data_IF_555248611277
#
_entry.id   IF_555248611277
#
_cell.length_a   1.000
_cell.length_b   1.000
_cell.length_c   1.000
_cell.angle_alpha   90.00
_cell.angle_beta   90.00
_cell.angle_gamma   90.00
#
_symmetry.space_group_name_H-M   'P 1'
#
loop_
_entity.id
_entity.type
_entity.pdbx_description
1 polymer ?
#
# COMPACT_ATOMS: atom_id res chain seq x y z
N UNK A 1 11.28 0.75 -14.15
CA UNK A 1 9.89 0.18 -15.82
C UNK A 1 8.54 0.25 -15.02
N UNK A 2 7.49 0.89 -15.00
CA UNK A 2 6.56 0.65 -15.19
C UNK A 2 5.78 -0.84 -15.69
N UNK A 3 4.99 -1.47 -14.66
CA UNK A 3 4.79 -2.20 -14.80
C UNK A 3 2.85 -2.30 -15.35
N UNK A 4 2.38 -3.24 -15.95
CA UNK A 4 1.30 -2.89 -16.83
C UNK A 4 0.18 -4.02 -16.69
N UNK A 5 -0.89 -4.03 -17.12
CA UNK A 5 -2.06 -5.17 -17.13
C UNK A 5 -1.46 -6.45 -17.83
N UNK A 6 -1.13 -7.14 -17.28
CA UNK A 6 -0.78 -8.33 -18.34
C UNK A 6 0.46 -8.61 -18.23
N UNK A 7 1.28 -8.23 -17.45
CA UNK A 7 2.48 -8.46 -16.91
C UNK A 7 2.65 -9.29 -15.63
N UNK A 8 3.63 -9.96 -15.34
CA UNK A 8 3.89 -10.41 -13.81
C UNK A 8 4.19 -9.97 -12.70
N UNK A 9 3.73 -10.24 -11.82
CA UNK A 9 3.94 -9.66 -10.69
C UNK A 9 5.66 -10.35 -10.03
N UNK A 10 6.20 -8.73 -9.79
CA UNK A 10 7.28 -9.44 -9.21
C UNK A 10 7.66 -9.27 -8.11
N UNK A 11 8.39 -10.89 -7.72
CA UNK A 11 8.48 -11.35 -6.08
C UNK A 11 9.22 -10.65 -5.32
N UNK A 12 8.27 -10.75 -4.61
CA UNK A 12 8.89 -9.75 -3.30
C UNK A 12 9.02 -10.63 -1.92
N UNK A 13 10.15 -10.29 -1.26
CA UNK A 13 10.30 -11.03 -0.13
C UNK A 13 11.37 -9.69 0.71
N UNK A 14 10.47 -9.54 1.48
CA UNK A 14 10.91 -8.05 2.51
C UNK A 14 10.24 -8.99 3.96
N UNK A 15 11.08 -7.84 5.44
CA UNK A 15 10.59 -7.73 6.50
C UNK A 15 9.25 -7.60 6.80
N UNK A 16 8.52 -8.24 7.28
CA UNK A 16 7.09 -7.67 8.35
C UNK A 16 7.38 -6.97 9.28
N UNK A 17 6.09 -6.75 9.49
CA UNK A 17 5.85 -6.07 10.88
C UNK A 17 6.30 -6.66 12.21
N UNK A 18 5.74 -7.48 12.04
CA UNK A 18 6.31 -8.56 13.34
C UNK A 18 7.56 -9.04 12.91
N UNK A 19 8.37 -8.85 12.68
CA UNK A 19 10.16 -8.78 11.86
C UNK A 19 10.46 -10.23 10.89
N UNK A 20 8.85 -11.32 10.87
CA UNK A 20 9.57 -12.50 10.25
C UNK A 20 9.59 -11.49 8.75
N UNK A 21 9.99 -12.85 8.18
CA UNK A 21 10.37 -12.31 6.69
C UNK A 21 9.32 -13.54 5.63
N UNK A 22 8.50 -12.49 4.87
CA UNK A 22 7.32 -12.49 4.23
C UNK A 22 7.70 -12.32 2.85
N UNK A 23 7.27 -13.39 1.92
CA UNK A 23 7.56 -14.23 0.26
C UNK A 23 5.88 -13.97 -0.54
N UNK A 24 6.16 -13.54 -1.32
CA UNK A 24 4.71 -13.50 -1.90
C UNK A 24 4.18 -14.69 -2.75
N UNK A 25 5.38 -15.75 -2.36
CA UNK A 25 5.27 -16.98 -2.78
C UNK A 25 4.32 -17.84 -1.79
N UNK A 26 4.26 -17.36 -0.89
CA UNK A 26 3.04 -17.74 0.20
C UNK A 26 1.54 -17.36 -0.24
N UNK A 27 1.55 -16.60 -1.61
CA UNK A 27 0.07 -16.25 -1.93
C UNK A 27 -0.31 -17.37 -3.38
N UNK A 28 0.90 -18.02 -3.96
CA UNK A 28 0.28 -18.31 -5.26
C UNK A 28 -1.05 -19.37 -5.01
N UNK A 29 -1.27 -19.05 -6.18
CA UNK A 29 -2.97 -19.71 -6.50
C UNK A 29 -3.93 -18.99 -5.65
N UNK A 30 -3.85 -17.83 -4.95
CA UNK A 30 -4.58 -17.01 -4.12
C UNK A 30 -4.11 -15.28 -5.30
N UNK A 31 -5.79 -14.59 -5.19
CA UNK A 31 -5.88 -13.31 -5.54
C UNK A 31 -5.42 -12.16 -4.54
N UNK A 32 -4.60 -11.32 -4.55
CA UNK A 32 -4.48 -10.29 -3.86
C UNK A 32 -4.03 -8.77 -4.56
N UNK A 33 -4.29 -8.15 -3.30
CA UNK A 33 -4.12 -6.78 -4.08
C UNK A 33 -2.41 -6.52 -3.09
N UNK A 34 -1.48 -6.16 -3.61
CA UNK A 34 -0.76 -5.21 -3.12
C UNK A 34 -0.16 -4.09 -3.13
N UNK A 35 -0.42 -3.06 -2.23
CA UNK A 35 -0.26 -1.95 -1.92
C UNK A 35 0.72 -1.18 -1.43
N UNK A 36 1.69 -0.10 -2.49
CA UNK A 36 2.63 0.55 -1.47
C UNK A 36 1.89 2.04 -1.05
N UNK A 37 2.61 1.96 -0.25
CA UNK A 37 2.21 3.26 1.00
C UNK A 37 3.88 4.09 0.80
N UNK A 38 3.37 5.38 1.64
CA UNK A 38 4.78 5.82 1.60
C UNK A 38 5.54 5.70 2.55
N UNK A 39 5.98 6.71 3.90
CA UNK A 39 6.54 6.52 5.32
C UNK A 39 5.09 6.14 6.29
N UNK A 40 5.67 5.32 6.98
CA UNK A 40 5.12 4.99 8.40
C UNK A 40 4.00 5.86 9.08
N UNK A 41 4.55 7.10 9.25
CA UNK A 41 3.81 8.14 10.00
C UNK A 41 2.85 9.02 8.77
N UNK A 42 2.22 9.12 7.83
CA UNK A 42 1.68 9.84 6.85
C UNK A 42 0.60 9.62 7.08
N UNK A 43 -0.18 10.51 7.32
CA UNK A 43 -1.67 10.57 7.54
C UNK A 43 -2.73 10.08 6.15
N UNK A 44 -2.08 10.39 5.38
CA UNK A 44 -3.16 9.82 4.33
C UNK A 44 -2.93 8.30 3.82
N UNK A 45 -1.91 8.13 4.22
CA UNK A 45 -1.30 6.27 4.44
C UNK A 45 -2.30 5.66 5.49
N UNK A 46 -2.22 6.22 6.79
CA UNK A 46 -3.21 5.97 7.78
C UNK A 46 -4.24 5.66 7.60
N UNK A 47 -5.09 6.79 6.95
CA UNK A 47 -6.51 6.89 6.66
C UNK A 47 -7.12 5.62 5.90
N UNK A 48 -5.53 5.73 4.60
CA UNK A 48 -6.46 4.60 4.09
C UNK A 48 -6.03 3.04 4.39
N UNK A 49 -5.30 2.91 5.48
CA UNK A 49 -4.74 1.82 6.53
C UNK A 49 -6.16 1.49 6.96
N UNK A 50 -6.52 2.44 7.80
CA UNK A 50 -8.06 2.44 8.43
C UNK A 50 -9.39 1.66 7.72
N UNK A 51 -9.09 2.72 6.52
CA UNK A 51 -10.07 2.22 5.30
C UNK A 51 -9.76 0.46 4.99
N UNK A 52 -8.79 0.06 4.31
CA UNK A 52 -9.11 -1.24 4.71
C UNK A 52 -8.91 -2.30 5.39
N UNK A 53 -8.39 -2.06 6.27
CA UNK A 53 -8.72 -2.69 7.65
C UNK A 53 -10.15 -2.85 8.51
N UNK A 54 -10.77 -1.79 8.11
CA UNK A 54 -12.13 -1.45 8.25
C UNK A 54 -13.33 -2.26 7.69
N UNK A 55 -12.92 -2.38 6.36
CA UNK A 55 -13.68 -3.41 4.99
C UNK A 55 -13.13 -4.62 4.40
N UNK A 56 -12.10 -5.19 5.48
CA UNK A 56 -11.60 -6.10 5.07
C UNK A 56 -12.61 -7.63 4.54
N UNK A 57 -13.55 -7.78 5.41
CA UNK A 57 -14.69 -8.54 5.09
C UNK A 57 -15.87 -8.32 4.18
N UNK A 58 -15.56 -6.87 3.23
CA UNK A 58 -16.64 -7.28 2.47
C UNK A 58 -15.27 -7.93 0.80
N UNK A 59 -13.81 -8.45 1.02
CA UNK A 59 -13.34 -8.73 0.17
C UNK A 59 -13.42 -10.53 -0.13
N UNK A 60 -13.94 -11.43 0.80
CA UNK A 60 -14.04 -12.32 1.01
C UNK A 60 -12.74 -13.37 1.26
N UNK A 61 -12.97 -14.24 1.63
CA UNK A 61 -11.94 -15.06 2.31
C UNK A 61 -10.96 -15.35 1.28
N UNK A 62 -11.11 -15.72 0.05
CA UNK A 62 -9.95 -16.36 -1.06
C UNK A 62 -9.05 -14.85 -1.20
N UNK A 63 -9.46 -13.80 -1.02
CA UNK A 63 -8.35 -12.36 -1.16
C UNK A 63 -8.02 -12.14 -0.24
N UNK A 64 -6.63 -11.41 -0.06
CA UNK A 64 -5.64 -10.80 0.85
C UNK A 64 -5.14 -9.54 0.34
N UNK A 65 -4.29 -8.67 0.95
CA UNK A 65 -3.81 -7.56 0.65
C UNK A 65 -2.48 -8.14 1.49
N UNK A 66 -1.21 -6.98 0.62
CA UNK A 66 0.30 -6.99 0.98
C UNK A 66 0.25 -5.51 1.29
N UNK A 67 0.66 -4.63 2.26
CA UNK A 67 1.00 -3.40 2.80
C UNK A 67 2.55 -3.06 2.41
N UNK A 68 2.97 -2.44 1.70
CA UNK A 68 4.43 -2.23 1.30
C UNK A 68 4.69 -0.70 1.67
N UNK A 69 5.55 -0.40 2.52
CA UNK A 69 5.94 0.82 3.12
C UNK A 69 7.31 1.23 2.71
N UNK A 70 7.52 2.21 2.68
CA UNK A 70 8.93 2.86 1.93
C UNK A 70 9.32 3.49 3.75
N UNK A 71 9.81 2.63 4.61
CA UNK A 71 10.01 3.18 6.23
C UNK A 71 10.98 1.86 6.30
N UNK A 72 12.22 2.28 7.49
CA UNK A 72 13.15 1.37 8.21
C UNK A 72 11.30 0.76 8.76
N UNK A 73 12.17 -0.59 9.63
CA UNK A 73 11.26 -1.66 9.90
C UNK A 73 10.75 -1.38 11.92
N UNK A 74 11.74 -0.20 12.39
CA UNK A 74 11.50 0.03 13.52
C UNK A 74 10.70 1.49 13.57
N UNK A 75 10.16 1.89 12.64
CA UNK A 75 9.47 3.35 12.26
C UNK A 75 8.08 2.36 11.74
N UNK A 76 8.20 1.78 10.87
CA UNK A 76 7.02 0.97 10.63
C UNK A 76 5.97 0.42 12.02
N UNK A 77 6.95 -0.42 13.34
CA UNK A 77 6.63 -1.12 14.32
C UNK A 77 5.86 -0.01 14.97
N UNK A 78 6.59 1.32 14.75
CA UNK A 78 6.18 2.58 15.99
C UNK A 78 4.70 3.34 15.19
N UNK A 79 4.04 3.03 13.87
CA UNK A 79 2.97 3.52 13.87
C UNK A 79 2.17 2.98 12.77
N UNK A 80 2.40 1.41 12.49
CA UNK A 80 1.63 0.32 11.85
C UNK A 80 0.63 -0.50 12.72
N UNK A 81 1.54 -0.83 13.93
CA UNK A 81 0.88 -1.52 14.84
C UNK A 81 0.08 -1.64 15.17
N UNK A 82 -0.66 -0.68 15.82
CA UNK A 82 -2.18 -0.01 16.32
C UNK A 82 -2.90 -0.26 15.03
N UNK A 83 -2.93 -0.59 13.82
CA UNK A 83 -4.15 -0.52 13.01
C UNK A 83 -4.70 -2.40 13.05
N UNK A 84 -3.52 -3.13 14.00
CA UNK A 84 -3.89 -4.13 13.74
C UNK A 84 -4.33 -4.80 12.61
N UNK A 85 -3.83 -4.94 11.53
CA UNK A 85 -4.44 -5.48 10.19
C UNK A 85 -4.42 -6.81 9.69
N UNK A 86 -5.33 -7.84 9.64
CA UNK A 86 -5.10 -8.72 9.48
C UNK A 86 -4.56 -9.36 8.47
N UNK A 87 -3.83 -8.78 7.96
CA UNK A 87 -2.94 -8.69 6.71
C UNK A 87 -1.43 -8.22 7.09
N UNK A 88 -0.41 -8.81 5.72
CA UNK A 88 1.11 -8.22 5.67
C UNK A 88 1.04 -7.11 5.79
N UNK A 89 2.08 -6.50 6.20
CA UNK A 89 2.64 -4.77 6.50
C UNK A 89 4.21 -4.98 6.24
N UNK A 90 4.53 -4.93 5.06
CA UNK A 90 6.04 -5.17 5.04
C UNK A 90 6.92 -3.90 4.93
N UNK A 91 8.27 -3.57 5.36
CA UNK A 91 9.11 -2.61 5.03
C UNK A 91 10.03 -2.77 4.42
N UNK A 92 10.01 -1.94 3.16
CA UNK A 92 10.75 -1.82 2.17
C UNK A 92 11.53 -0.32 2.36
N UNK A 93 13.03 -0.18 3.17
CA UNK A 93 13.50 0.64 3.41
C UNK A 93 14.65 1.57 2.31
N UNK A 94 14.62 0.46 1.31
CA UNK A 94 15.90 0.82 0.24
C UNK A 94 14.92 1.12 -0.70
N UNK A 95 13.53 1.18 -0.94
CA UNK A 95 12.72 1.22 -1.91
C UNK A 95 13.04 0.09 -3.57
N UNK A 96 13.86 -0.67 -2.75
CA UNK A 96 14.01 -2.10 -4.10
C UNK A 96 13.15 -2.47 -4.74
N UNK A 97 11.87 -2.58 -3.70
CA UNK A 97 10.68 -2.89 -4.72
C UNK A 97 9.78 -1.50 -5.61
N UNK A 98 10.03 -0.73 -4.72
CA UNK A 98 9.26 0.62 -5.10
C UNK A 98 9.90 0.55 -6.60
N UNK A 99 11.33 0.99 -6.92
CA UNK A 99 12.54 0.35 -7.95
C UNK A 99 12.13 -0.25 -8.93
N UNK A 100 11.67 -1.47 -8.74
CA UNK A 100 11.30 -3.00 -9.38
C UNK A 100 9.74 -2.67 -9.95
N UNK A 101 9.15 -2.20 -9.38
CA UNK A 101 7.34 -1.65 -9.66
C UNK A 101 7.19 -0.54 -10.59
N UNK A 102 8.50 0.35 -10.63
CA UNK A 102 8.28 1.37 -11.59
C UNK A 102 7.46 2.65 -10.65
N UNK A 103 7.65 2.98 -9.44
CA UNK A 103 6.78 3.62 -8.55
C UNK A 103 7.88 4.49 -8.58
N UNK A 104 7.41 5.94 -8.93
CA UNK A 104 8.41 7.37 -8.70
C UNK A 104 7.97 8.13 -7.56
N UNK A 105 9.27 8.93 -7.05
CA UNK A 105 9.33 9.56 -6.11
C UNK A 105 8.84 11.31 -7.26
N UNK A 106 7.84 11.68 -6.88
CA UNK A 106 7.04 12.52 -6.80
C UNK A 106 6.89 14.29 -6.36
N UNK A 107 7.74 14.95 -6.61
CA UNK A 107 7.61 16.70 -5.55
C UNK A 107 6.32 17.33 -6.36
N UNK A 108 6.01 17.06 -7.60
CA UNK A 108 4.47 18.01 -7.97
C UNK A 108 3.21 17.03 -7.68
N UNK A 109 3.05 16.09 -7.21
CA UNK A 109 2.21 15.15 -6.70
C UNK A 109 1.85 15.33 -5.65
N UNK A 110 3.22 15.71 -4.65
CA UNK A 110 3.31 15.78 -3.07
C UNK A 110 2.10 17.36 -3.38
N UNK A 111 2.58 18.49 -3.77
CA UNK A 111 1.92 19.80 -3.90
C UNK A 111 0.82 19.84 -4.26
N UNK A 112 0.37 19.08 -5.07
CA UNK A 112 -1.22 18.85 -5.43
C UNK A 112 -1.76 18.22 -4.57
N UNK A 113 -1.45 16.97 -4.18
CA UNK A 113 -2.44 16.32 -2.18
C UNK A 113 -2.73 17.65 -1.66
N UNK A 114 -1.49 18.25 -1.35
CA UNK A 114 -1.39 19.14 -0.24
C UNK A 114 -2.51 20.15 -0.11
N UNK A 115 -2.58 20.59 -1.64
CA UNK A 115 -3.34 22.03 -1.67
C UNK A 115 -5.12 21.05 -1.99
N UNK A 116 -5.32 19.76 -2.43
CA UNK A 116 -6.45 19.63 -3.04
C UNK A 116 -6.69 18.31 -1.99
N UNK A 117 -6.17 17.82 -1.01
CA UNK A 117 -6.65 17.07 0.16
C UNK A 117 -6.61 17.85 1.30
N UNK A 118 -6.44 18.32 1.13
CA UNK A 118 -6.49 19.54 2.64
C UNK A 118 -7.73 18.79 3.58
N UNK A 119 -8.90 19.01 2.94
CA UNK A 119 -9.79 18.06 4.10
C UNK A 119 -9.49 16.73 4.41
N UNK A 120 -9.07 16.28 4.04
CA UNK A 120 -8.70 14.34 3.99
C UNK A 120 -7.49 15.06 4.78
N UNK A 121 -6.35 15.21 4.50
CA UNK A 121 -4.89 15.74 5.53
C UNK A 121 -5.92 16.35 7.32
N UNK A 122 -6.41 16.75 7.25
CA UNK A 122 -7.11 17.57 8.52
C UNK A 122 -7.97 16.09 9.20
N UNK A 123 -8.29 15.48 8.42
CA UNK A 123 -9.19 14.37 8.93
C UNK A 123 -8.19 13.45 9.82
N UNK A 124 -6.94 13.37 9.18
CA UNK A 124 -5.86 12.42 9.77
C UNK A 124 -5.43 12.73 10.78
N UNK A 125 -4.91 14.48 10.85
CA UNK A 125 -4.90 14.77 12.00
C UNK A 125 -5.34 14.84 12.90
N UNK A 126 -7.01 15.16 12.76
CA UNK A 126 -8.01 14.98 14.16
C UNK A 126 -7.81 13.43 14.50
N UNK A 127 -7.71 12.52 13.70
CA UNK A 127 -7.93 10.93 14.02
C UNK A 127 -6.20 10.70 15.05
N UNK A 128 -5.56 11.59 14.67
CA UNK A 128 -4.29 11.46 15.88
C UNK A 128 -2.98 10.53 14.98
N UNK A 129 -3.09 11.14 13.24
CA UNK A 129 -2.10 10.23 12.49
C UNK A 129 -1.45 12.18 12.12
N UNK A 130 -0.30 12.22 13.15
CA UNK A 130 0.21 13.19 13.36
C UNK A 130 2.24 13.06 12.49
N UNK A 131 2.44 13.68 11.89
CA UNK A 131 3.55 13.03 11.16
C UNK A 131 4.46 14.01 12.25
N UNK A 132 4.66 13.43 13.47
CA UNK A 132 5.53 13.97 14.33
C UNK A 132 7.26 13.80 13.75
N UNK A 133 7.56 12.66 13.12
CA UNK A 133 8.81 11.93 12.62
C UNK A 133 8.72 11.40 11.31
N UNK A 134 9.43 12.30 10.43
CA UNK A 134 9.67 11.40 9.20
C UNK A 134 10.70 10.58 9.33
N UNK A 135 10.62 9.55 8.55
CA UNK A 135 11.44 8.44 8.30
C UNK A 135 10.98 7.86 7.01
N UNK A 136 11.80 7.41 6.31
CA UNK A 136 11.43 7.52 4.20
C UNK A 136 11.24 8.68 3.60
N UNK A 137 11.20 8.51 2.43
CA UNK A 137 10.57 9.39 1.54
C UNK A 137 9.15 9.99 1.67
N UNK A 138 9.29 11.22 1.55
CA UNK A 138 8.12 12.05 1.46
C UNK A 138 7.65 12.21 -0.02
N UNK A 139 8.57 11.67 -0.81
CA UNK A 139 7.90 12.08 -2.36
C UNK A 139 7.53 10.77 -2.55
N UNK A 140 7.86 9.58 -2.07
CA UNK A 140 7.06 8.48 -2.61
C UNK A 140 5.69 8.63 -3.16
N UNK A 141 5.37 8.15 -4.16
CA UNK A 141 4.24 7.79 -4.95
C UNK A 141 3.40 6.39 -4.25
N UNK A 142 2.14 6.57 -3.83
CA UNK A 142 1.14 5.34 -3.17
C UNK A 142 1.41 4.39 -4.98
N UNK A 143 0.86 3.35 -5.13
CA UNK A 143 0.87 2.40 -6.02
C UNK A 143 -0.10 1.26 -5.41
N UNK A 144 -0.53 0.92 -6.24
CA UNK A 144 -1.82 -0.59 -6.18
C UNK A 144 -2.00 -1.42 -7.56
N UNK A 145 -1.46 -2.68 -7.09
CA UNK A 145 -1.28 -3.62 -7.92
C UNK A 145 -2.60 -4.73 -7.77
N UNK A 146 -3.74 -5.35 -8.37
CA UNK A 146 -4.32 -6.34 -8.34
C UNK A 146 -3.83 -7.47 -9.13
N UNK A 147 -3.58 -8.78 -8.00
CA UNK A 147 -2.71 -9.64 -8.79
C UNK A 147 -4.10 -10.75 -8.94
N UNK A 148 -3.98 -11.85 -9.90
CA UNK A 148 -4.54 -13.08 -9.81
C UNK A 148 -4.10 -14.17 -8.95
N UNK A 149 -4.70 -15.24 -9.58
CA UNK A 149 -4.14 -16.51 -8.79
C UNK A 149 -3.46 -16.85 -9.37
N UNK A 150 -3.25 -16.75 -11.17
CA UNK A 150 -1.63 -16.69 -11.74
C UNK A 150 -0.33 -16.02 -11.62
N UNK A 151 -0.77 -15.09 -10.84
CA UNK A 151 0.15 -13.95 -10.53
C UNK A 151 0.44 -12.87 -11.41
N UNK A 152 -1.10 -13.04 -12.48
CA UNK A 152 -0.48 -11.72 -13.97
C UNK A 152 -0.96 -10.38 -12.56
N UNK A 153 -0.96 -9.38 -12.93
CA UNK A 153 -1.68 -8.09 -12.68
C UNK A 153 -2.66 -7.93 -13.69
N UNK A 154 -3.49 -7.91 -12.93
CA UNK A 154 -5.30 -7.24 -13.61
C UNK A 154 -5.32 -5.69 -13.52
N UNK A 155 -4.49 -5.07 -12.47
CA UNK A 155 -4.80 -3.59 -12.62
C UNK A 155 -3.53 -3.37 -11.89
N UNK A 156 -3.26 -2.41 -12.85
CA UNK A 156 -1.73 -1.48 -12.06
C UNK A 156 -2.32 0.12 -11.84
N UNK A 157 -2.00 0.66 -10.84
CA UNK A 157 -2.54 1.76 -10.28
C UNK A 157 -1.77 2.60 -9.46
N UNK A 158 -1.17 3.41 -10.58
CA UNK A 158 0.04 4.55 -10.43
C UNK A 158 -1.02 6.23 -9.59
N UNK A 159 -0.35 6.08 -8.05
CA UNK A 159 -0.92 7.36 -7.71
C UNK A 159 -0.04 8.83 -8.69
N UNK A 160 -1.54 9.58 -8.06
CA UNK A 160 -1.37 10.93 -8.72
C UNK A 160 -0.73 11.91 -7.44
N UNK A 161 -1.15 11.54 -6.20
CA UNK A 161 -0.77 12.28 -5.23
C UNK A 161 -0.75 11.12 -4.04
N UNK A 162 -0.28 11.79 -2.94
CA UNK A 162 0.41 11.30 -1.68
C UNK A 162 -0.75 10.28 -0.74
N UNK A 163 -2.17 10.50 -1.55
CA UNK A 163 -3.06 10.13 -0.97
C UNK A 163 -4.24 9.40 -2.22
N UNK A 164 -3.85 8.94 -3.24
CA UNK A 164 -4.33 8.68 -4.42
C UNK A 164 -4.22 7.21 -4.78
N UNK A 165 -5.03 6.28 -3.73
CA UNK A 165 -5.06 5.03 -4.28
C UNK A 165 -6.07 4.38 -4.92
N UNK A 166 -6.34 3.00 -5.48
CA UNK A 166 -6.98 2.65 -6.35
C UNK A 166 -8.13 2.35 -5.52
N UNK A 167 -9.56 3.17 -6.38
CA UNK A 167 -10.92 3.19 -5.67
C UNK A 167 -10.84 1.57 -4.81
N UNK A 168 -11.50 1.20 -3.55
CA UNK A 168 -12.53 0.80 -3.04
C UNK A 168 -12.79 -0.21 -3.27
N UNK A 169 -13.97 0.43 -4.34
CA UNK A 169 -15.32 -0.73 -4.70
C UNK A 169 -14.81 -1.34 -5.89
N UNK A 170 -13.54 -0.80 -6.95
CA UNK A 170 -12.70 -1.64 -7.39
C UNK A 170 -11.72 -2.77 -7.16
N UNK A 171 -11.09 -2.33 -5.98
CA UNK A 171 -10.51 -3.47 -4.88
C UNK A 171 -11.86 -4.76 -5.00
N UNK A 172 -12.81 -4.51 -4.35
CA UNK A 172 -13.69 -5.03 -3.75
C UNK A 172 -14.43 -5.86 -5.04
N UNK A 173 -14.60 -4.90 -6.35
CA UNK A 173 -15.19 -5.86 -7.47
C UNK A 173 -14.52 -7.27 -7.81
N UNK A 174 -13.00 -6.89 -8.29
CA UNK A 174 -11.90 -7.87 -7.90
C UNK A 174 -11.54 -9.03 -7.17
N UNK A 175 -11.49 -8.68 -5.85
CA UNK A 175 -11.69 -9.43 -4.58
C UNK A 175 -12.70 -10.71 -5.25
N UNK A 176 -14.22 -10.23 -5.57
CA UNK A 176 -15.00 -11.13 -5.53
C UNK A 176 -16.07 -11.63 -6.79
N UNK A 177 -14.85 -11.43 -8.15
CA UNK A 177 -15.66 -11.53 -8.84
C UNK A 177 -14.81 -13.22 -9.42
N UNK A 178 -16.20 -13.80 -9.55
CA UNK A 178 -16.11 -15.08 -10.41
C UNK A 178 -15.32 -15.24 -11.39
N UNK A 179 -14.37 -15.15 -11.79
CA UNK A 179 -13.40 -15.85 -13.17
C UNK A 179 -13.54 -17.03 -13.16
#
# INVERSE_FOLDING_TARGET
MKLYAGDSVVPISLTSIEGEMFSLDALKGQRFMLSFFRFASCPFCNLRMHELVSRIDEFGDSFTIVAVFDSPLDNLQEHATGHAAPFPILADPENIYYYKYGIEHSLAGVFKGMIFRMPTLLKGMLKGYVPLKIKGSMTTMPADFLVDETGLIRTAYYGSDEGDHLPIEAVKAFATSSD
#
